data_IF_570565938708
#
_entry.id   IF_570565938708
#
_cell.length_a   1.000
_cell.length_b   1.000
_cell.length_c   1.000
_cell.angle_alpha   90.00
_cell.angle_beta   90.00
_cell.angle_gamma   90.00
#
_symmetry.space_group_name_H-M   'P 1'
#
loop_
_entity.id
_entity.type
_entity.pdbx_description
1 polymer ?
#
# COMPACT_ATOMS: atom_id res chain seq x y z
N UNK A 1 9.06 -5.39 -5.40
CA UNK A 1 8.72 -4.24 -5.86
C UNK A 1 7.33 -4.05 -5.65
N UNK A 2 6.26 -3.23 -5.62
CA UNK A 2 4.28 -3.51 -5.26
C UNK A 2 4.40 -1.88 -5.18
N UNK A 3 2.85 -1.50 -5.24
CA UNK A 3 2.14 -0.55 -5.40
C UNK A 3 0.89 -0.75 -4.90
N UNK A 4 0.31 0.03 -4.24
CA UNK A 4 -1.80 0.15 -4.13
C UNK A 4 -1.78 0.98 -4.89
N UNK A 5 -2.84 0.64 -5.96
CA UNK A 5 -4.15 1.25 -6.62
C UNK A 5 -4.96 2.39 -6.11
N UNK A 6 -4.73 3.42 -5.63
CA UNK A 6 -5.66 4.28 -4.96
C UNK A 6 -7.10 4.77 -5.54
N UNK A 7 -5.80 5.73 -6.52
CA UNK A 7 -7.48 5.79 -7.48
C UNK A 7 -6.53 6.48 -8.83
N UNK A 8 -7.71 6.40 -9.70
CA UNK A 8 -7.86 6.36 -11.22
C UNK A 8 -8.43 6.91 -12.24
N UNK A 9 -8.09 7.89 -13.39
CA UNK A 9 -8.99 8.14 -13.97
C UNK A 9 -9.49 7.19 -14.80
N UNK A 10 -11.50 7.00 -15.14
CA UNK A 10 -12.25 5.85 -15.35
C UNK A 10 -12.26 6.13 -17.27
N UNK A 11 -11.54 7.74 -17.96
CA UNK A 11 -11.40 7.89 -19.11
C UNK A 11 -9.92 7.90 -19.33
N UNK A 12 -9.19 7.04 -20.40
CA UNK A 12 -8.19 7.47 -20.54
C UNK A 12 -8.03 8.82 -21.45
N UNK A 13 -6.86 9.29 -21.21
CA UNK A 13 -6.10 10.13 -21.93
C UNK A 13 -5.11 9.69 -22.86
N UNK A 14 -5.42 11.28 -24.20
CA UNK A 14 -4.39 10.72 -25.27
C UNK A 14 -2.95 11.04 -25.23
N UNK A 15 -1.75 10.84 -24.63
CA UNK A 15 -0.74 11.72 -24.41
C UNK A 15 0.22 11.30 -25.51
N UNK A 16 1.13 11.88 -26.05
CA UNK A 16 1.94 11.78 -27.46
C UNK A 16 1.45 10.79 -28.42
N UNK A 17 -0.02 10.18 -28.38
CA UNK A 17 -0.55 9.37 -29.22
C UNK A 17 -0.76 8.05 -28.68
N UNK A 18 -0.30 7.83 -27.58
CA UNK A 18 -0.66 6.61 -26.52
C UNK A 18 -1.83 6.94 -25.66
N UNK A 19 -2.45 6.27 -25.30
CA UNK A 19 -3.78 6.25 -24.61
C UNK A 19 -3.59 5.89 -22.87
N UNK A 20 -3.21 6.87 -21.92
CA UNK A 20 -2.91 6.55 -20.78
C UNK A 20 -3.88 6.93 -19.60
N UNK A 21 -3.34 6.48 -18.27
CA UNK A 21 -4.25 6.68 -17.06
C UNK A 21 -3.92 7.74 -16.03
N UNK A 22 -4.08 8.43 -15.99
CA UNK A 22 -3.61 9.35 -14.69
C UNK A 22 -4.33 8.40 -13.45
N UNK A 23 -3.61 8.10 -12.46
CA UNK A 23 -3.55 7.26 -11.16
C UNK A 23 -2.58 7.33 -10.01
N UNK A 24 -3.00 7.66 -9.10
CA UNK A 24 -2.64 8.18 -7.82
C UNK A 24 -2.29 6.31 -6.92
N UNK A 25 -0.72 6.20 -6.60
CA UNK A 25 -0.62 4.71 -5.84
C UNK A 25 -0.02 4.96 -4.20
N UNK A 26 -0.27 3.83 -3.53
CA UNK A 26 0.97 3.84 -2.51
C UNK A 26 1.96 2.54 -2.93
N UNK A 27 3.11 3.26 -2.52
CA UNK A 27 4.61 2.32 -2.91
C UNK A 27 4.61 2.14 -1.60
N UNK A 28 5.33 0.81 -1.48
CA UNK A 28 6.47 0.68 0.11
C UNK A 28 7.56 1.87 -0.09
N UNK A 29 8.14 2.24 -1.41
CA UNK A 29 9.31 2.62 -1.07
C UNK A 29 9.37 3.44 -2.50
N UNK A 30 9.03 5.00 -2.79
CA UNK A 30 9.27 5.65 -3.75
C UNK A 30 10.08 5.53 -4.60
N UNK A 31 11.75 5.30 -3.96
CA UNK A 31 13.07 4.87 -4.82
C UNK A 31 12.83 3.76 -5.50
N UNK A 32 12.56 2.83 -4.84
CA UNK A 32 12.16 1.37 -5.38
C UNK A 32 11.49 1.03 -6.17
N UNK A 33 10.20 1.64 -6.85
CA UNK A 33 9.43 1.54 -7.52
C UNK A 33 9.93 1.66 -9.24
N UNK A 34 9.63 1.22 -10.11
CA UNK A 34 9.82 0.82 -11.73
C UNK A 34 8.90 1.32 -12.56
N UNK A 35 8.82 1.72 -13.75
CA UNK A 35 8.20 1.63 -14.89
C UNK A 35 8.54 0.20 -15.45
N UNK A 36 7.21 -0.72 -15.70
CA UNK A 36 7.03 -2.04 -15.90
C UNK A 36 6.02 -2.10 -16.00
N UNK A 37 5.92 -3.82 -16.19
CA UNK A 37 4.70 -4.56 -16.07
C UNK A 37 4.38 -5.08 -15.05
N UNK A 38 3.04 -5.29 -14.17
CA UNK A 38 2.86 -5.40 -12.87
C UNK A 38 1.60 -6.11 -13.20
N UNK A 39 1.12 -7.19 -12.28
CA UNK A 39 0.24 -7.87 -12.35
C UNK A 39 -0.46 -7.63 -10.67
N UNK A 40 -1.54 -7.66 -10.51
CA UNK A 40 -2.86 -7.39 -9.65
C UNK A 40 -2.92 -8.93 -8.88
N UNK A 41 -2.53 -8.64 -7.39
CA UNK A 41 -2.75 -9.74 -7.12
C UNK A 41 -4.23 -10.72 -6.94
N UNK A 42 -4.83 -9.83 -6.67
CA UNK A 42 -6.22 -10.18 -6.37
C UNK A 42 -6.77 -10.50 -8.31
N UNK A 43 -7.01 -9.60 -9.43
CA UNK A 43 -7.50 -9.83 -10.13
C UNK A 43 -6.67 -10.81 -10.92
N UNK A 44 -5.35 -11.16 -10.92
CA UNK A 44 -4.21 -11.63 -11.73
C UNK A 44 -4.18 -10.51 -13.39
N UNK A 45 -4.93 -9.62 -13.53
CA UNK A 45 -4.91 -8.58 -14.32
C UNK A 45 -3.78 -8.05 -14.35
N UNK A 46 -2.75 -7.58 -15.72
CA UNK A 46 -1.39 -6.93 -16.13
C UNK A 46 -2.19 -5.65 -16.04
N UNK A 47 -1.35 -4.78 -15.66
CA UNK A 47 -1.06 -3.49 -15.64
C UNK A 47 0.59 -3.12 -16.62
N UNK A 48 0.76 -1.67 -17.46
CA UNK A 48 2.24 -1.14 -17.38
C UNK A 48 1.90 0.08 -16.31
N UNK A 49 3.06 0.40 -15.82
CA UNK A 49 3.46 1.76 -15.39
C UNK A 49 4.42 2.12 -16.21
N UNK A 50 3.79 3.64 -16.63
CA UNK A 50 4.58 4.06 -17.60
C UNK A 50 5.50 5.45 -17.54
N UNK A 51 5.06 5.77 -16.26
CA UNK A 51 5.78 7.02 -15.51
C UNK A 51 5.64 6.83 -13.84
N UNK A 52 6.58 7.37 -13.23
CA UNK A 52 6.34 7.77 -11.99
C UNK A 52 6.52 8.97 -11.28
N UNK A 53 5.94 9.23 -10.69
CA UNK A 53 5.78 10.89 -10.55
C UNK A 53 5.40 11.99 -11.13
N UNK A 54 5.60 13.49 -10.73
CA UNK A 54 4.62 14.42 -11.69
C UNK A 54 4.24 15.26 -10.38
N UNK A 55 3.92 16.74 -10.69
CA UNK A 55 3.33 17.85 -10.00
C UNK A 55 1.73 17.76 -10.14
N UNK A 56 1.03 16.48 -10.32
CA UNK A 56 -0.11 16.94 -10.16
C UNK A 56 -0.64 16.28 -8.86
N UNK A 57 -0.37 15.97 -8.02
CA UNK A 57 -0.64 15.67 -6.64
C UNK A 57 -0.44 16.93 -5.71
N UNK A 58 -1.44 17.91 -5.61
CA UNK A 58 -1.41 18.55 -4.53
C UNK A 58 -2.20 18.46 -3.36
N UNK A 59 -1.93 17.87 -2.50
CA UNK A 59 -2.67 17.23 -0.95
C UNK A 59 -2.32 18.87 -0.60
N UNK A 60 -3.98 18.98 -0.32
CA UNK A 60 -4.24 20.19 0.71
C UNK A 60 -3.14 20.21 2.44
N UNK A 61 -2.86 21.28 2.73
CA UNK A 61 -2.06 21.39 3.57
C UNK A 61 -1.90 20.81 4.99
N UNK A 62 -3.35 20.28 5.38
CA UNK A 62 -3.33 19.50 6.35
C UNK A 62 -3.14 17.95 5.90
N UNK A 63 -3.02 17.65 4.66
CA UNK A 63 -2.94 16.24 4.37
C UNK A 63 -1.42 16.15 4.04
N UNK A 64 -0.99 16.87 3.23
CA UNK A 64 0.27 16.70 3.40
C UNK A 64 1.48 15.63 3.76
N UNK A 65 1.59 15.72 5.37
CA UNK A 65 2.67 14.67 6.27
C UNK A 65 1.56 13.18 5.77
N UNK A 66 0.59 13.32 5.77
CA UNK A 66 -0.42 12.01 5.60
C UNK A 66 -0.08 11.47 4.00
N UNK A 67 -0.31 12.24 3.26
CA UNK A 67 0.89 11.57 1.80
C UNK A 67 1.84 11.01 1.73
N UNK A 68 3.01 12.30 2.75
CA UNK A 68 4.44 12.20 2.55
C UNK A 68 4.29 10.51 3.09
N UNK A 69 3.93 10.34 4.54
CA UNK A 69 4.10 8.93 5.21
C UNK A 69 3.21 7.81 4.57
N UNK A 70 2.31 7.48 3.70
CA UNK A 70 1.64 6.48 3.19
C UNK A 70 2.26 6.89 1.55
N UNK A 71 3.21 7.33 1.51
CA UNK A 71 4.01 7.14 0.42
C UNK A 71 3.14 7.30 -0.79
N UNK A 72 2.13 8.31 -1.23
CA UNK A 72 1.40 8.58 -2.02
C UNK A 72 2.38 9.42 -3.38
N UNK A 73 1.95 8.83 -4.20
CA UNK A 73 2.71 9.08 -5.59
C UNK A 73 1.69 8.76 -6.74
N UNK A 74 1.87 9.81 -8.01
CA UNK A 74 0.92 9.79 -9.00
C UNK A 74 1.94 9.06 -9.90
N UNK A 75 1.11 8.45 -10.52
CA UNK A 75 1.43 7.58 -11.65
C UNK A 75 1.18 7.53 -13.02
N UNK A 76 1.63 7.29 -14.15
CA UNK A 76 0.59 6.92 -15.61
C UNK A 76 0.76 5.46 -15.72
N UNK A 77 -0.76 4.97 -16.42
CA UNK A 77 -0.79 3.93 -16.11
C UNK A 77 -1.16 3.81 -17.35
N UNK A 78 -1.06 2.00 -18.27
CA UNK A 78 -1.77 1.79 -19.19
C UNK A 78 -3.14 1.68 -19.42
N UNK A 79 -3.80 1.85 -20.32
CA UNK A 79 -5.28 2.06 -20.61
C UNK A 79 -5.91 0.74 -20.14
N UNK A 80 -5.38 -0.36 -20.10
CA UNK A 80 -5.91 -1.55 -19.19
C UNK A 80 -6.16 -0.92 -17.35
N UNK A 81 -5.83 -0.15 -16.77
CA UNK A 81 -6.24 0.36 -15.62
C UNK A 81 -7.52 0.97 -15.47
N UNK A 82 -8.05 1.17 -16.95
CA UNK A 82 -9.31 1.67 -16.62
C UNK A 82 -10.41 0.85 -16.40
N UNK A 83 -9.86 -0.61 -16.17
CA UNK A 83 -10.91 -1.90 -15.84
C UNK A 83 -10.28 -2.49 -14.19
N UNK A 84 -9.62 -1.95 -13.58
CA UNK A 84 -8.87 -2.19 -12.44
C UNK A 84 -9.74 -1.57 -11.00
N UNK A 85 -9.39 -2.36 -9.89
CA UNK A 85 -10.31 -1.69 -8.87
C UNK A 85 -9.30 -1.10 -7.94
N UNK A 86 -9.23 0.11 -7.44
CA UNK A 86 -9.13 0.56 -6.69
C UNK A 86 -8.72 -0.21 -5.25
N UNK A 87 -7.70 0.05 -4.72
CA UNK A 87 -7.02 -0.70 -3.80
C UNK A 87 -6.47 -2.19 -3.58
N UNK A 88 -6.64 -2.68 -5.49
CA UNK A 88 -5.66 -3.78 -6.29
C UNK A 88 -3.96 -3.32 -6.22
N UNK A 89 -3.80 -4.31 -5.01
CA UNK A 89 -2.33 -4.23 -4.81
C UNK A 89 -1.76 -5.05 -6.11
N UNK A 90 -0.26 -4.26 -6.79
CA UNK A 90 0.07 -4.52 -7.87
C UNK A 90 1.52 -5.07 -7.45
N UNK A 91 2.21 -6.01 -7.97
CA UNK A 91 3.23 -6.71 -8.06
C UNK A 91 3.75 -6.90 -9.54
N UNK A 92 4.90 -7.15 -9.38
CA UNK A 92 6.15 -7.61 -10.26
C UNK A 92 5.71 -9.26 -10.57
N UNK A 93 5.09 -10.34 -11.57
CA UNK A 93 4.48 -11.24 -11.53
C UNK A 93 4.94 -12.64 -10.65
N UNK A 94 6.15 -12.39 -10.54
CA UNK A 94 7.62 -13.41 -10.10
C UNK A 94 7.22 -13.44 -8.73
N UNK A 95 6.31 -12.65 -8.18
CA UNK A 95 6.21 -12.27 -6.56
C UNK A 95 4.27 -12.38 -6.06
N UNK A 96 3.59 -12.74 -6.89
CA UNK A 96 2.45 -12.72 -6.57
C UNK A 96 1.84 -13.46 -5.61
N UNK A 97 2.53 -14.70 -5.06
CA UNK A 97 1.91 -15.90 -4.53
C UNK A 97 2.73 -15.11 -2.84
N UNK A 98 3.93 -14.33 -3.24
CA UNK A 98 4.56 -13.48 -1.64
C UNK A 98 3.59 -12.34 -0.83
N UNK A 99 2.54 -12.72 -1.57
CA UNK A 99 1.70 -11.45 -0.63
C UNK A 99 0.67 -12.06 -0.34
N UNK A 100 0.54 -11.56 1.33
CA UNK A 100 -0.79 -11.62 2.28
C UNK A 100 -1.08 -10.76 2.31
N UNK A 101 -2.67 -10.92 3.09
CA UNK A 101 -3.59 -9.88 3.39
C UNK A 101 -4.16 -10.72 5.18
N UNK A 102 -3.49 -10.14 6.07
CA UNK A 102 -4.19 -9.95 7.19
C UNK A 102 -5.27 -8.93 7.83
N UNK A 103 -6.20 -9.33 8.98
CA UNK A 103 -6.60 -8.01 9.69
C UNK A 103 -6.29 -8.81 10.81
N UNK A 104 -6.79 -7.79 12.24
CA UNK A 104 -6.02 -7.09 13.44
C UNK A 104 -7.61 -6.94 14.45
N UNK A 105 -7.67 -7.52 15.05
CA UNK A 105 -9.06 -6.97 16.60
C UNK A 105 -8.64 -5.36 17.03
N UNK A 106 -7.15 -6.00 17.82
CA UNK A 106 -6.92 -4.49 18.79
C UNK A 106 -5.55 -4.20 18.52
N UNK A 107 -5.74 -2.40 19.11
CA UNK A 107 -4.31 -1.78 19.06
C UNK A 107 -3.95 -1.27 20.70
N UNK A 108 -3.18 -1.93 21.10
CA UNK A 108 -3.13 -1.50 22.31
C UNK A 108 -2.43 0.06 22.25
N UNK A 109 -1.63 0.95 21.31
CA UNK A 109 -1.02 1.92 21.63
C UNK A 109 -1.72 2.93 20.58
N UNK A 110 -2.47 4.05 21.16
CA UNK A 110 -3.53 5.48 20.60
C UNK A 110 -2.66 6.59 20.26
N UNK A 111 -1.85 6.22 20.96
CA UNK A 111 -1.07 7.77 20.53
C UNK A 111 -0.06 8.02 19.44
N UNK A 112 -0.32 6.86 18.52
CA UNK A 112 0.77 7.11 17.68
C UNK A 112 0.17 7.46 16.31
N UNK A 113 -1.19 7.92 15.64
CA UNK A 113 -1.64 8.42 14.76
C UNK A 113 -2.30 9.63 14.86
N UNK A 114 -2.18 10.47 13.90
CA UNK A 114 -4.16 11.44 14.13
C UNK A 114 -4.80 11.01 13.26
N UNK A 115 -6.01 10.86 13.43
CA UNK A 115 -7.27 10.65 12.83
C UNK A 115 -7.45 10.69 11.44
N UNK A 116 -6.58 11.61 10.84
CA UNK A 116 -6.38 11.44 9.02
C UNK A 116 -5.67 10.43 8.73
N UNK A 117 -4.48 9.94 9.89
CA UNK A 117 -3.35 9.02 8.90
C UNK A 117 -4.69 7.26 9.27
N UNK A 118 -5.55 7.29 9.62
CA UNK A 118 -6.17 5.68 10.25
C UNK A 118 -6.52 5.69 8.72
N UNK A 119 -7.13 6.32 7.97
CA UNK A 119 -7.87 6.02 6.87
C UNK A 119 -6.98 5.74 6.02
N UNK A 120 -5.74 6.17 5.56
CA UNK A 120 -4.60 5.72 4.73
C UNK A 120 -4.10 4.05 4.55
N UNK A 121 -3.61 4.20 3.51
CA UNK A 121 -1.92 2.86 3.36
C UNK A 121 -1.10 3.37 4.06
N UNK A 122 -0.57 2.49 5.24
CA UNK A 122 0.79 2.99 5.68
C UNK A 122 1.54 2.36 5.12
N UNK A 123 2.82 2.10 4.82
CA UNK A 123 4.05 1.49 4.51
C UNK A 123 5.26 1.16 5.95
N UNK A 124 4.98 -0.32 6.35
CA UNK A 124 5.02 -0.68 6.94
C UNK A 124 6.05 -1.67 7.37
N UNK A 125 7.26 -1.67 8.20
CA UNK A 125 8.07 -3.41 8.50
C UNK A 125 7.01 -3.35 9.98
N UNK A 126 7.41 -4.91 9.35
CA UNK A 126 6.87 -6.19 10.87
C UNK A 126 7.47 -6.68 11.46
N UNK A 127 7.66 -6.79 12.52
CA UNK A 127 8.58 -7.67 13.68
C UNK A 127 7.88 -8.09 14.46
N UNK A 128 9.14 -9.39 15.20
CA UNK A 128 8.19 -10.08 16.05
C UNK A 128 9.42 -10.07 17.10
N UNK A 129 9.58 -9.50 17.92
CA UNK A 129 10.85 -9.23 18.66
C UNK A 129 11.87 -8.98 17.73
N UNK A 130 13.12 -9.29 17.67
CA UNK A 130 13.82 -8.61 17.22
C UNK A 130 14.16 -9.18 15.50
N UNK A 131 13.13 -9.90 15.16
CA UNK A 131 13.47 -10.31 13.95
C UNK A 131 12.22 -10.09 12.84
N UNK A 132 12.47 -9.38 11.73
CA UNK A 132 11.61 -8.82 10.65
C UNK A 132 11.18 -10.08 10.47
N UNK A 133 9.69 -9.75 9.97
CA UNK A 133 8.60 -10.90 9.33
C UNK A 133 8.63 -10.21 8.21
N UNK A 134 8.46 -8.97 7.55
CA UNK A 134 8.55 -8.34 6.02
C UNK A 134 7.87 -6.99 5.67
N UNK A 135 7.77 -6.67 5.10
CA UNK A 135 7.20 -5.30 4.72
C UNK A 135 6.12 -5.34 3.95
N UNK A 136 5.13 -4.35 3.90
CA UNK A 136 4.17 -4.21 3.51
C UNK A 136 2.90 -2.98 3.89
N UNK A 137 1.76 -2.71 4.03
CA UNK A 137 0.93 -2.00 3.98
C UNK A 137 0.13 -1.84 5.64
N UNK A 138 -0.31 -0.97 6.18
CA UNK A 138 -1.36 -1.19 7.38
C UNK A 138 -2.45 -0.01 6.90
N UNK A 139 -3.87 -0.24 7.32
CA UNK A 139 -4.79 0.30 7.28
C UNK A 139 -5.31 0.41 8.77
N UNK A 140 -5.30 1.35 9.34
CA UNK A 140 -6.25 0.65 10.90
C UNK A 140 -7.50 1.29 10.74
N UNK A 141 -8.31 2.28 9.97
CA UNK A 141 -9.73 2.35 10.07
C UNK A 141 -10.76 1.10 9.55
N UNK A 142 -9.65 0.54 8.32
CA UNK A 142 -9.97 -0.72 8.40
C UNK A 142 -9.82 -2.33 8.72
N UNK A 143 -9.13 -2.05 9.54
CA UNK A 143 -7.65 -3.18 10.43
C UNK A 143 -7.54 -4.18 9.62
N UNK A 144 -6.71 -3.65 8.44
CA UNK A 144 -5.96 -4.54 7.67
C UNK A 144 -4.46 -3.95 7.40
N UNK A 145 -3.62 -5.27 7.44
CA UNK A 145 -2.50 -5.88 6.98
C UNK A 145 -2.33 -6.29 5.52
N UNK A 146 -1.83 -5.58 4.18
CA UNK A 146 -1.26 -6.57 3.63
C UNK A 146 0.28 -6.46 3.80
N UNK A 147 1.23 -8.11 3.80
CA UNK A 147 2.45 -7.66 4.04
C UNK A 147 2.87 -8.74 2.69
N UNK A 148 4.02 -8.57 2.01
CA UNK A 148 5.29 -8.96 1.49
C UNK A 148 6.04 -9.97 1.64
N UNK A 149 6.52 -10.76 0.74
CA UNK A 149 7.79 -11.28 1.20
C UNK A 149 7.38 -12.36 2.78
N UNK A 150 6.92 -12.39 3.41
CA UNK A 150 6.88 -12.84 4.41
C UNK A 150 5.37 -13.26 4.91
N UNK A 151 5.40 -14.09 6.45
CA UNK A 151 4.04 -14.00 7.24
C UNK A 151 4.14 -13.88 8.58
N UNK A 152 2.65 -13.90 9.21
CA UNK A 152 2.64 -13.67 10.38
C UNK A 152 2.50 -15.18 11.02
N UNK A 153 2.99 -15.33 12.17
CA UNK A 153 2.44 -17.11 12.83
C UNK A 153 1.36 -16.36 13.77
N UNK A 154 1.06 -17.18 13.76
CA UNK A 154 -0.77 -17.37 14.65
C UNK A 154 -0.38 -17.11 15.97
N UNK A 155 -1.39 -16.14 16.61
CA UNK A 155 -0.94 -15.81 18.09
C UNK A 155 -0.41 -15.34 18.54
N UNK A 156 0.38 -14.52 17.68
CA UNK A 156 1.81 -13.92 17.92
C UNK A 156 1.46 -12.07 18.27
N UNK A 157 2.20 -11.40 19.23
CA UNK A 157 1.75 -10.11 19.34
C UNK A 157 2.53 -9.33 17.86
N UNK A 158 2.36 -8.58 17.20
CA UNK A 158 2.77 -8.41 16.04
C UNK A 158 3.33 -6.63 16.72
N UNK A 159 4.50 -6.85 16.32
CA UNK A 159 5.62 -5.19 16.58
C UNK A 159 5.24 -4.63 15.32
N UNK A 160 5.12 -3.17 14.86
CA UNK A 160 4.87 -2.59 13.80
C UNK A 160 5.75 -1.38 13.94
N UNK A 161 6.71 -1.54 13.36
CA UNK A 161 7.56 -0.40 13.11
C UNK A 161 7.14 0.18 11.49
N UNK A 162 6.83 1.51 11.98
CA UNK A 162 6.51 2.57 10.87
C UNK A 162 7.78 3.46 10.19
N UNK A 163 8.46 3.40 9.20
CA UNK A 163 9.51 3.88 8.96
C UNK A 163 9.59 5.57 9.16
N UNK A 164 8.32 6.31 8.88
CA UNK A 164 8.19 7.92 9.06
C UNK A 164 6.85 8.14 10.04
N UNK A 165 7.49 8.10 11.69
CA UNK A 165 7.26 9.23 12.28
C UNK A 165 7.31 10.45 12.12
N UNK A 166 6.45 11.24 11.88
CA UNK A 166 6.67 12.91 11.73
C UNK A 166 7.96 13.24 12.92
N UNK A 167 7.73 12.78 13.71
CA UNK A 167 9.00 13.02 15.01
C UNK A 167 10.09 12.80 15.11
N UNK A 168 10.61 11.63 14.08
CA UNK A 168 11.86 10.31 13.86
C UNK A 168 11.95 9.88 15.19
N UNK A 169 10.78 9.79 15.74
CA UNK A 169 10.64 8.01 16.88
C UNK A 169 10.17 7.14 16.09
N UNK A 170 10.94 5.96 16.18
CA UNK A 170 10.54 4.27 15.78
C UNK A 170 9.65 4.51 16.92
N UNK A 171 8.22 4.15 17.17
CA UNK A 171 7.11 4.16 17.42
C UNK A 171 6.84 2.45 17.14
N UNK A 172 6.21 1.76 18.39
CA UNK A 172 6.25 0.40 18.08
C UNK A 172 4.45 0.33 18.57
N UNK A 173 3.46 -0.14 17.32
CA UNK A 173 2.53 -0.36 17.29
C UNK A 173 2.61 -1.73 17.78
N UNK A 174 1.52 -2.38 19.03
CA UNK A 174 1.26 -3.54 18.87
C UNK A 174 -0.17 -4.36 18.60
N UNK A 175 -0.40 -4.91 17.45
CA UNK A 175 -1.52 -5.79 17.07
C UNK A 175 -2.06 -7.21 18.00
N UNK A 176 -2.98 -6.96 18.07
CA UNK A 176 -3.60 -8.42 18.60
C UNK A 176 -4.69 -9.07 17.44
N UNK A 177 -4.84 -10.37 17.73
CA UNK A 177 -5.56 -11.49 17.20
C UNK A 177 -5.65 -11.09 16.43
N UNK A 178 -4.13 -11.07 14.98
CA UNK A 178 -3.72 -11.33 13.81
C UNK A 178 -4.49 -12.73 13.28
N UNK A 179 -4.96 -12.49 12.25
CA UNK A 179 -6.04 -13.78 11.01
C UNK A 179 -5.37 -13.76 9.75
N UNK A 180 -4.55 -14.49 9.04
CA UNK A 180 -4.34 -14.49 8.01
C UNK A 180 -5.64 -14.80 6.65
N UNK A 181 -5.98 -13.62 5.87
CA UNK A 181 -7.60 -13.58 5.59
C UNK A 181 -7.28 -14.14 3.46
N UNK A 182 -7.55 -14.72 2.87
CA UNK A 182 -7.31 -15.05 1.26
C UNK A 182 -7.83 -13.59 0.63
N UNK A 183 -7.33 -13.42 -0.38
CA UNK A 183 -7.75 -12.28 -1.23
C UNK A 183 -9.08 -12.28 -2.36
N UNK A 184 -10.09 -13.54 -1.68
CA UNK A 184 -11.36 -13.70 -1.67
C UNK A 184 -12.11 -11.99 -1.74
N UNK A 185 -12.71 -11.62 -2.57
CA UNK A 185 -14.10 -11.15 -2.71
C UNK A 185 -15.10 -11.00 -1.67
N UNK A 186 -14.24 -10.03 -0.66
CA UNK A 186 -15.69 -9.40 0.17
C UNK A 186 -16.85 -9.44 -0.36
N UNK A 187 -18.16 -9.75 -0.25
CA UNK A 187 -18.75 -9.48 -1.06
C UNK A 187 -20.20 -8.78 -1.00
#
# INVERSE_FOLDING_TARGET
MSFILLERERKPIKLRGQKVVPSTISALSKNLLLEGEYVGVKSGKKVTVINIGGSGLIAAPELRDAYSISNIIPATLSEDAVQLECDEIFVIYKNILDVKRYIFEGISTKEFWEDVFNSFWVPSDYYIGNKRLGTGWIRISTREIILINGSIPKNENLQIISMKSIFNSKSNLILENISEIGFETIK
#
